data_IF_095445468815
#
_entry.id   IF_095445468815
#
_cell.length_a   1.000
_cell.length_b   1.000
_cell.length_c   1.000
_cell.angle_alpha   90.00
_cell.angle_beta   90.00
_cell.angle_gamma   90.00
#
_symmetry.space_group_name_H-M   'P 1'
#
loop_
_entity.id
_entity.type
_entity.pdbx_description
1 polymer ?
#
# COMPACT_ATOMS: atom_id res chain seq x y z
N UNK A 1 -36.89 14.49 17.81
CA UNK A 1 -36.31 16.08 16.74
C UNK A 1 -35.04 15.94 17.01
N UNK A 2 -34.45 15.08 16.04
CA UNK A 2 -33.28 14.75 15.89
C UNK A 2 -32.81 15.77 14.80
N UNK A 3 -31.54 16.35 15.05
CA UNK A 3 -31.30 17.62 14.29
C UNK A 3 -30.39 17.37 13.03
N UNK A 4 -31.21 17.37 11.85
CA UNK A 4 -30.76 17.04 10.43
C UNK A 4 -29.02 17.72 10.82
N UNK A 5 -27.81 17.34 10.90
CA UNK A 5 -26.65 17.44 10.83
C UNK A 5 -26.44 17.29 9.21
N UNK A 6 -26.00 18.73 8.56
CA UNK A 6 -26.24 18.64 7.18
C UNK A 6 -24.90 17.99 6.95
N UNK A 7 -24.42 17.09 6.16
CA UNK A 7 -23.29 16.92 5.93
C UNK A 7 -22.12 17.87 4.79
N UNK A 8 -21.01 18.43 5.79
CA UNK A 8 -20.41 19.53 5.11
C UNK A 8 -19.35 18.57 3.84
N UNK A 9 -19.18 19.28 2.31
CA UNK A 9 -18.51 19.04 1.66
C UNK A 9 -17.22 18.97 1.98
N UNK A 10 -16.80 17.50 1.11
CA UNK A 10 -15.30 17.58 1.55
C UNK A 10 -14.07 18.40 0.28
N UNK A 11 -13.65 19.49 0.79
CA UNK A 11 -13.30 20.28 -0.02
C UNK A 11 -12.03 19.92 -1.56
N UNK A 12 -11.31 18.79 -0.33
CA UNK A 12 -10.47 17.82 -1.38
C UNK A 12 -11.34 17.31 -2.93
N UNK A 13 -12.17 16.68 -2.29
CA UNK A 13 -13.04 15.89 -3.40
C UNK A 13 -13.94 16.79 -4.28
N UNK A 14 -14.56 17.96 -3.82
CA UNK A 14 -14.93 18.87 -4.78
C UNK A 14 -14.14 19.51 -5.86
N UNK A 15 -12.89 19.88 -4.90
CA UNK A 15 -12.02 20.44 -5.95
C UNK A 15 -11.30 19.21 -7.19
N UNK A 16 -11.02 18.22 -6.81
CA UNK A 16 -10.69 17.14 -7.61
C UNK A 16 -11.81 16.83 -8.72
N UNK A 17 -13.17 16.76 -8.35
CA UNK A 17 -14.20 16.66 -9.22
C UNK A 17 -14.27 17.86 -10.53
N UNK A 18 -14.44 19.32 -9.77
CA UNK A 18 -13.82 20.45 -10.69
C UNK A 18 -13.44 20.67 -11.38
N UNK A 19 -11.74 19.83 -11.53
CA UNK A 19 -10.59 19.51 -12.33
C UNK A 19 -11.17 18.52 -13.13
N UNK A 20 -11.93 17.75 -12.75
CA UNK A 20 -12.17 16.81 -13.95
C UNK A 20 -13.35 17.39 -14.93
N UNK A 21 -14.07 18.58 -14.49
CA UNK A 21 -14.81 19.16 -15.58
C UNK A 21 -16.10 18.48 -15.28
N UNK A 22 -17.10 19.50 -15.83
CA UNK A 22 -18.78 19.63 -16.03
C UNK A 22 -19.42 18.32 -16.35
N UNK A 23 -18.67 17.77 -17.19
CA UNK A 23 -19.80 16.38 -17.57
C UNK A 23 -19.62 15.10 -16.48
N UNK A 24 -18.36 14.84 -16.37
CA UNK A 24 -18.07 14.26 -14.86
C UNK A 24 -18.78 14.42 -13.98
N UNK A 25 -19.08 15.88 -13.45
CA UNK A 25 -20.09 16.10 -11.82
C UNK A 25 -21.56 16.42 -12.69
N UNK A 26 -21.44 16.00 -13.68
CA UNK A 26 -23.14 15.36 -13.62
C UNK A 26 -23.41 14.42 -13.76
N UNK A 27 -22.46 13.56 -14.55
CA UNK A 27 -22.71 11.82 -14.05
C UNK A 27 -23.24 12.02 -12.30
N UNK A 28 -21.74 12.40 -11.97
CA UNK A 28 -22.14 11.98 -10.68
C UNK A 28 -23.27 12.56 -9.42
N UNK A 29 -23.65 13.65 -9.85
CA UNK A 29 -25.26 13.79 -9.76
C UNK A 29 -26.18 13.17 -10.22
N UNK A 30 -26.55 12.58 -11.27
CA UNK A 30 -27.44 11.78 -11.68
C UNK A 30 -27.79 10.69 -10.99
N UNK A 31 -25.60 10.12 -10.77
CA UNK A 31 -25.50 8.77 -10.08
C UNK A 31 -26.41 8.96 -8.27
N UNK A 32 -25.87 9.91 -7.87
CA UNK A 32 -26.19 9.83 -6.54
C UNK A 32 -28.09 10.25 -6.54
N UNK A 33 -28.48 10.59 -7.73
CA UNK A 33 -30.00 11.35 -7.52
C UNK A 33 -30.47 9.72 -7.91
N UNK A 34 -30.48 8.43 -8.49
CA UNK A 34 -29.99 7.19 -8.82
C UNK A 34 -30.49 6.87 -7.28
N UNK A 35 -29.04 6.67 -6.79
CA UNK A 35 -28.51 6.20 -5.27
C UNK A 35 -29.92 6.64 -3.91
N UNK A 36 -30.28 7.96 -4.33
CA UNK A 36 -31.12 8.31 -3.61
C UNK A 36 -32.57 7.47 -3.53
N UNK A 37 -32.99 7.29 -5.04
CA UNK A 37 -33.97 6.97 -5.36
C UNK A 37 -34.28 5.74 -4.60
N UNK A 38 -33.60 5.00 -5.46
CA UNK A 38 -33.27 3.29 -4.36
C UNK A 38 -33.53 3.47 -2.94
N UNK A 39 -32.64 4.13 -2.60
CA UNK A 39 -32.90 4.49 -0.63
C UNK A 39 -34.60 4.48 -0.60
N UNK A 40 -34.83 5.59 -1.30
CA UNK A 40 -36.32 5.81 -0.88
C UNK A 40 -37.78 4.89 -1.55
N UNK A 41 -37.04 3.84 -2.35
CA UNK A 41 -37.89 2.87 -2.42
C UNK A 41 -38.08 1.54 -2.22
N UNK A 42 -36.64 1.89 -0.70
CA UNK A 42 -36.67 0.51 -0.38
C UNK A 42 -36.35 -0.76 -1.03
N UNK A 43 -36.39 -0.72 -2.65
CA UNK A 43 -35.63 -1.72 -3.63
C UNK A 43 -33.74 -1.97 -3.08
N UNK A 44 -33.29 -1.34 -2.29
CA UNK A 44 -31.78 -1.85 -1.76
C UNK A 44 -31.64 -2.12 -0.07
N UNK A 45 -31.46 -3.21 0.05
CA UNK A 45 -31.45 -3.34 1.26
C UNK A 45 -29.74 -2.94 1.47
N UNK A 46 -29.17 -2.51 2.81
CA UNK A 46 -28.17 -2.26 3.83
C UNK A 46 -27.02 -3.55 3.66
N UNK A 47 -26.37 -3.21 3.30
CA UNK A 47 -25.24 -4.19 3.19
C UNK A 47 -25.11 -5.03 4.35
N UNK A 48 -25.27 -6.12 4.86
CA UNK A 48 -24.87 -6.37 5.98
C UNK A 48 -23.29 -6.31 6.48
N UNK A 49 -23.05 -6.96 7.63
CA UNK A 49 -21.72 -6.74 8.17
C UNK A 49 -20.90 -7.47 7.35
N UNK A 50 -19.82 -6.93 6.95
CA UNK A 50 -18.71 -8.03 5.60
C UNK A 50 -19.53 -8.39 4.57
N UNK A 51 -20.86 -8.34 3.78
CA UNK A 51 -21.26 -8.33 2.82
C UNK A 51 -21.23 -7.48 1.97
N UNK A 52 -20.29 -6.40 1.88
CA UNK A 52 -20.04 -4.84 1.27
C UNK A 52 -19.46 -5.07 -0.24
N UNK A 53 -19.57 -5.64 -0.94
CA UNK A 53 -18.32 -6.02 -2.10
C UNK A 53 -17.27 -5.10 -2.49
N UNK A 54 -17.92 -3.66 -1.76
CA UNK A 54 -16.87 -2.37 -2.07
C UNK A 54 -15.40 -2.15 -1.21
N UNK A 55 -15.86 -3.29 0.51
CA UNK A 55 -14.66 -3.35 0.98
C UNK A 55 -13.52 -4.34 0.97
N UNK A 56 -12.40 -3.63 0.66
CA UNK A 56 -11.65 -4.24 0.13
C UNK A 56 -11.18 -5.23 1.55
N UNK A 57 -11.08 -6.34 1.24
CA UNK A 57 -10.91 -7.85 2.21
C UNK A 57 -9.55 -7.97 2.15
N UNK A 58 -9.28 -7.47 3.48
CA UNK A 58 -7.92 -7.50 4.38
C UNK A 58 -7.00 -8.54 4.12
N UNK A 59 -5.79 -8.51 3.10
CA UNK A 59 -5.03 -9.51 2.53
C UNK A 59 -4.43 -10.38 3.89
N UNK A 60 -4.33 -11.64 3.71
CA UNK A 60 -3.52 -12.26 4.78
C UNK A 60 -2.64 -11.82 5.75
N UNK A 61 -1.65 -11.64 5.35
CA UNK A 61 -0.23 -10.81 5.99
C UNK A 61 -1.05 -9.41 6.46
N UNK A 62 -1.89 -8.58 6.59
CA UNK A 62 -2.32 -7.72 7.44
C UNK A 62 -3.06 -8.50 8.18
N UNK A 63 -3.67 -9.33 8.06
CA UNK A 63 -4.29 -10.18 9.55
C UNK A 63 -3.56 -11.23 10.70
N UNK A 64 -2.35 -11.48 10.11
CA UNK A 64 -1.41 -11.99 10.63
C UNK A 64 -0.84 -11.84 11.72
N UNK A 65 -0.66 -12.88 12.88
CA UNK A 65 -0.07 -12.35 14.34
C UNK A 65 0.95 -11.80 14.04
N UNK A 66 1.79 -11.00 14.76
CA UNK A 66 2.85 -10.83 15.25
C UNK A 66 3.67 -11.60 15.60
N UNK A 67 4.83 -12.48 14.77
CA UNK A 67 5.59 -13.04 15.31
C UNK A 67 6.61 -12.68 16.90
N UNK A 68 6.22 -12.34 17.72
CA UNK A 68 7.59 -11.66 18.70
C UNK A 68 8.48 -12.00 18.56
N UNK A 69 8.47 -13.74 18.82
CA UNK A 69 9.90 -14.32 19.24
C UNK A 69 10.67 -14.93 18.39
N UNK A 70 10.34 -14.65 16.73
CA UNK A 70 10.93 -14.51 15.69
C UNK A 70 12.51 -13.75 15.41
N UNK A 71 13.43 -14.65 15.40
CA UNK A 71 14.51 -13.65 14.98
C UNK A 71 14.28 -12.55 13.79
N UNK A 72 14.97 -11.33 14.56
CA UNK A 72 14.84 -10.12 13.21
C UNK A 72 16.22 -10.50 12.19
N UNK A 73 15.64 -10.12 10.86
CA UNK A 73 16.65 -10.11 9.74
C UNK A 73 16.18 -9.53 8.51
N UNK A 74 17.14 -9.69 7.88
CA UNK A 74 16.53 -8.57 6.28
C UNK A 74 15.60 -9.06 5.24
N UNK A 75 14.76 -8.48 5.02
CA UNK A 75 14.03 -9.22 4.02
C UNK A 75 14.29 -7.71 2.43
N UNK A 76 13.79 -8.34 1.60
CA UNK A 76 14.09 -7.53 0.51
C UNK A 76 12.92 -7.47 -0.44
N UNK A 77 12.08 -6.75 -1.06
CA UNK A 77 10.50 -6.41 -1.68
C UNK A 77 11.17 -5.77 -2.46
N UNK A 78 10.75 -6.44 -4.41
CA UNK A 78 10.45 -6.12 -5.73
C UNK A 78 9.64 -5.63 -5.82
N UNK A 79 8.53 -4.42 -6.24
CA UNK A 79 7.14 -4.52 -7.05
C UNK A 79 7.56 -3.39 -8.08
N UNK A 80 6.82 -3.89 -9.25
CA UNK A 80 6.75 -3.16 -10.44
C UNK A 80 5.00 -2.01 -10.74
N UNK A 81 4.98 -1.46 -10.42
CA UNK A 81 3.93 -0.54 -11.27
C UNK A 81 3.72 0.15 -12.50
N UNK A 82 2.72 -0.09 -13.18
CA UNK A 82 2.58 0.66 -14.51
C UNK A 82 1.13 1.68 -13.99
N UNK A 83 1.43 2.91 -13.99
CA UNK A 83 0.83 3.73 -13.55
C UNK A 83 0.49 5.01 -14.96
N UNK A 84 -0.47 5.49 -15.47
CA UNK A 84 -0.75 6.22 -16.27
C UNK A 84 0.10 7.35 -15.94
N UNK A 85 0.88 8.09 -16.56
CA UNK A 85 1.42 9.47 -16.52
C UNK A 85 3.02 9.66 -15.95
N UNK A 86 3.24 8.69 -14.97
CA UNK A 86 4.93 8.51 -14.48
C UNK A 86 5.62 7.03 -15.03
N UNK A 87 4.87 6.35 -16.02
CA UNK A 87 5.87 5.52 -16.59
C UNK A 87 5.88 3.79 -15.65
N UNK A 88 6.49 3.11 -16.51
CA UNK A 88 6.87 1.82 -15.48
C UNK A 88 7.59 2.37 -14.04
N UNK A 89 7.11 1.81 -13.38
CA UNK A 89 7.86 2.58 -11.76
C UNK A 89 8.41 1.07 -11.28
N UNK A 90 9.49 1.05 -10.87
CA UNK A 90 10.36 -0.14 -9.78
C UNK A 90 10.63 -0.03 -8.68
N UNK A 91 9.70 0.06 -7.22
CA UNK A 91 9.89 -0.31 -6.26
C UNK A 91 11.45 -1.53 -5.68
N UNK A 92 11.88 -0.95 -5.22
CA UNK A 92 13.13 -1.52 -4.31
C UNK A 92 13.19 -1.49 -2.73
N UNK A 93 13.11 -2.47 -1.57
CA UNK A 93 12.83 -2.17 -0.75
C UNK A 93 13.53 -2.88 0.60
N UNK A 94 14.06 -2.86 1.02
CA UNK A 94 14.71 -3.61 2.09
C UNK A 94 14.46 -3.42 3.91
N UNK A 95 14.20 -4.24 4.35
CA UNK A 95 13.89 -3.95 5.93
C UNK A 95 14.24 -4.96 6.65
N UNK A 96 14.43 -4.61 7.91
CA UNK A 96 14.12 -5.61 8.82
C UNK A 96 12.68 -5.98 10.04
N UNK A 97 12.54 -7.15 9.24
CA UNK A 97 11.56 -7.90 10.01
C UNK A 97 11.57 -9.18 10.49
N UNK A 98 10.63 -10.27 11.13
CA UNK A 98 10.39 -11.51 11.29
C UNK A 98 10.42 -12.20 10.87
N UNK A 99 9.16 -11.91 9.99
CA UNK A 99 8.78 -12.67 8.76
C UNK A 99 8.56 -11.97 7.87
N UNK A 100 8.17 -12.30 6.94
CA UNK A 100 7.74 -12.02 5.42
C UNK A 100 6.22 -10.60 5.47
N UNK A 101 5.29 -11.58 6.77
CA UNK A 101 4.03 -10.61 6.96
C UNK A 101 4.63 -9.53 7.58
N UNK A 102 5.42 -9.38 8.58
CA UNK A 102 5.67 -8.43 9.45
C UNK A 102 6.45 -7.32 7.70
N UNK A 103 7.56 -7.72 7.29
CA UNK A 103 8.03 -6.93 6.19
C UNK A 103 7.04 -6.42 5.08
N UNK A 104 6.06 -7.11 4.49
CA UNK A 104 5.04 -6.73 4.07
C UNK A 104 4.30 -5.44 4.81
N UNK A 105 3.82 -5.73 6.06
CA UNK A 105 2.84 -4.41 6.54
C UNK A 105 4.02 -3.46 6.84
N UNK A 106 5.42 -3.42 6.85
CA UNK A 106 6.11 -2.21 6.77
C UNK A 106 6.02 -1.46 5.26
N UNK A 107 6.40 -2.48 4.10
CA UNK A 107 6.40 -1.97 3.26
C UNK A 107 4.73 -1.19 2.44
N UNK A 108 4.30 -1.85 3.12
CA UNK A 108 2.44 -0.82 3.01
C UNK A 108 2.61 -0.01 2.89
N UNK A 109 3.29 0.88 4.73
CA UNK A 109 3.09 2.18 5.07
C UNK A 109 3.60 3.04 4.13
N UNK A 110 4.48 2.52 2.90
CA UNK A 110 5.30 3.17 2.07
C UNK A 110 4.75 3.31 0.58
N UNK A 111 4.20 2.47 0.32
CA UNK A 111 4.04 1.95 -1.07
C UNK A 111 1.87 1.62 -1.51
N UNK A 112 1.45 1.52 0.19
CA UNK A 112 0.06 0.67 -0.28
C UNK A 112 -0.04 -0.84 0.16
N UNK A 113 -1.13 -0.84 0.74
CA UNK A 113 -1.56 -2.50 0.49
C UNK A 113 -1.82 -3.15 -0.54
N UNK A 114 -1.98 -2.88 -2.10
CA UNK A 114 -1.98 -3.36 -3.14
C UNK A 114 -0.43 -3.66 -3.71
N UNK A 115 0.14 -2.64 -3.60
CA UNK A 115 1.50 -2.70 -3.77
C UNK A 115 2.50 -3.52 -3.33
N UNK A 116 2.54 -3.93 -1.48
CA UNK A 116 2.58 -4.42 -0.71
C UNK A 116 2.42 -5.84 -0.91
N UNK A 117 0.92 -6.43 -1.07
CA UNK A 117 0.81 -7.43 -1.64
C UNK A 117 1.68 -8.20 -2.99
N UNK A 118 1.57 -7.38 -4.12
CA UNK A 118 1.98 -7.31 -5.07
C UNK A 118 3.39 -7.93 -4.97
N UNK A 119 4.37 -7.43 -4.29
CA UNK A 119 5.87 -7.50 -4.04
C UNK A 119 6.28 -9.09 -4.00
N UNK A 120 7.45 -9.54 -4.72
CA UNK A 120 8.68 -10.42 -4.61
C UNK A 120 8.87 -10.33 -3.58
N UNK A 121 8.65 -10.98 -2.55
CA UNK A 121 9.66 -10.63 -0.92
C UNK A 121 10.90 -12.12 -1.21
N UNK A 122 11.85 -11.73 -0.56
CA UNK A 122 12.99 -12.85 0.14
C UNK A 122 13.79 -12.47 1.08
N UNK A 123 14.13 -13.57 1.82
CA UNK A 123 14.76 -13.43 2.84
C UNK A 123 15.90 -12.98 2.57
N UNK A 124 16.87 -12.43 3.41
CA UNK A 124 19.03 -12.58 3.27
C UNK A 124 18.87 -11.16 1.83
N UNK A 125 20.02 -11.09 1.80
CA UNK A 125 20.98 -10.25 1.07
C UNK A 125 21.75 -10.59 -0.12
N UNK A 126 21.92 -11.88 -0.25
CA UNK A 126 22.41 -12.69 -1.54
C UNK A 126 21.67 -12.31 -3.22
N UNK A 127 20.20 -11.91 -2.87
CA UNK A 127 19.71 -11.62 -4.12
C UNK A 127 19.19 -10.62 -4.34
N UNK A 128 19.96 -9.26 -4.12
CA UNK A 128 19.40 -8.30 -4.32
C UNK A 128 20.64 -7.92 -5.91
N UNK A 129 19.87 -7.50 -6.77
CA UNK A 129 20.01 -7.53 -8.49
C UNK A 129 21.45 -6.25 -8.24
N UNK A 130 21.12 -5.24 -7.30
CA UNK A 130 22.28 -4.42 -7.00
C UNK A 130 22.83 -4.11 -5.82
N UNK A 131 22.58 -5.60 -5.15
CA UNK A 131 23.78 -5.39 -3.91
C UNK A 131 25.21 -5.07 -4.31
N UNK A 132 25.38 -4.97 -5.61
CA UNK A 132 26.34 -5.15 -5.98
C UNK A 132 27.31 -4.28 -6.52
N UNK A 133 26.69 -2.79 -7.03
CA UNK A 133 26.32 -2.16 -7.79
C UNK A 133 27.02 -0.58 -6.77
N UNK A 134 25.28 -0.46 -5.39
CA UNK A 134 25.59 0.34 -4.50
C UNK A 134 25.67 0.37 -3.16
N UNK A 135 26.43 -1.03 -2.93
CA UNK A 135 26.60 -0.89 -1.62
C UNK A 135 27.81 -0.89 -0.96
N UNK A 136 28.94 -0.35 -0.68
CA UNK A 136 30.25 -0.09 0.00
C UNK A 136 30.38 -1.52 0.71
N UNK A 137 31.68 -2.24 0.94
CA UNK A 137 31.95 -3.36 1.46
C UNK A 137 31.66 -3.31 2.81
N UNK A 138 31.60 -1.97 3.44
CA UNK A 138 31.65 -1.82 4.62
C UNK A 138 29.99 -2.12 5.38
N UNK A 139 29.34 -1.55 4.43
CA UNK A 139 27.61 -1.14 4.67
C UNK A 139 27.30 -2.38 4.41
N UNK A 140 27.97 -3.68 3.72
CA UNK A 140 27.71 -5.22 3.13
C UNK A 140 28.02 -5.67 4.08
N UNK A 141 28.86 -5.65 5.20
CA UNK A 141 29.26 -6.41 6.41
C UNK A 141 28.44 -6.09 7.78
N UNK A 142 27.85 -4.19 7.77
CA UNK A 142 27.18 -4.10 8.38
C UNK A 142 25.56 -4.97 8.42
N UNK A 143 25.14 -4.84 6.94
CA UNK A 143 23.81 -5.58 7.01
C UNK A 143 24.12 -7.20 7.27
N UNK A 144 25.16 -7.59 7.05
CA UNK A 144 24.89 -8.89 6.92
C UNK A 144 25.28 -9.41 8.31
N UNK A 145 26.27 -8.40 9.34
CA UNK A 145 25.72 -8.40 10.69
C UNK A 145 24.18 -8.63 11.38
N UNK A 146 23.18 -7.53 11.10
CA UNK A 146 22.04 -7.52 11.13
C UNK A 146 21.35 -8.88 10.55
N UNK A 147 21.26 -9.07 9.28
CA UNK A 147 21.09 -10.61 9.04
C UNK A 147 20.79 -11.74 9.57
N UNK A 148 22.21 -11.67 10.35
CA UNK A 148 22.26 -13.06 11.54
C UNK A 148 22.26 -12.22 12.85
N UNK A 149 21.25 -11.32 12.82
CA UNK A 149 20.40 -10.97 14.22
C UNK A 149 21.72 -10.20 15.08
N UNK A 150 22.93 -10.08 14.71
CA UNK A 150 23.71 -9.15 15.57
C UNK A 150 23.86 -7.85 15.43
N UNK A 151 23.78 -7.38 16.23
CA UNK A 151 23.77 -6.05 16.67
C UNK A 151 23.13 -5.05 15.54
N UNK A 152 21.79 -5.49 15.36
CA UNK A 152 20.71 -5.52 14.37
C UNK A 152 20.12 -3.80 15.26
N UNK A 153 20.01 -2.89 14.54
CA UNK A 153 19.27 -1.42 14.72
C UNK A 153 17.99 -2.26 15.59
N UNK A 154 17.20 -1.09 16.28
CA UNK A 154 15.75 -1.29 16.64
C UNK A 154 14.72 -1.13 15.36
N UNK A 155 15.39 -0.83 14.12
CA UNK A 155 14.33 -0.32 12.99
C UNK A 155 15.58 0.04 11.89
N UNK A 156 15.40 -1.07 10.48
CA UNK A 156 16.01 -0.21 9.48
C UNK A 156 14.99 -0.57 8.14
N UNK A 157 14.85 0.17 7.37
CA UNK A 157 14.14 0.62 6.05
C UNK A 157 15.02 1.26 4.87
N UNK A 158 14.84 0.95 3.67
CA UNK A 158 15.26 1.49 3.09
C UNK A 158 14.34 1.23 1.60
N UNK A 159 14.04 2.50 0.87
CA UNK A 159 13.19 1.92 -0.41
C UNK A 159 13.75 3.39 -1.62
N UNK A 160 13.57 2.33 -2.65
CA UNK A 160 14.49 3.19 -3.80
C UNK A 160 12.89 2.90 -4.70
N UNK A 161 13.17 3.85 -5.56
CA UNK A 161 12.09 4.14 -6.83
C UNK A 161 12.75 4.28 -7.48
N UNK A 162 12.71 3.67 -9.00
CA UNK A 162 13.08 4.00 -10.28
C UNK A 162 12.17 4.00 -10.98
N UNK A 163 12.14 5.36 -12.26
CA UNK A 163 11.03 5.44 -12.68
C UNK A 163 11.71 5.13 -14.28
N UNK A 164 11.25 4.12 -15.07
CA UNK A 164 11.29 4.23 -17.01
C UNK A 164 10.16 5.10 -17.46
N UNK A 165 11.12 6.26 -18.17
CA UNK A 165 10.20 7.03 -18.57
C UNK A 165 10.33 6.19 -20.20
N UNK A 166 9.09 5.97 -20.81
CA UNK A 166 9.26 5.43 -22.01
C UNK A 166 9.29 6.42 -22.82
N UNK A 167 10.23 6.82 -23.33
CA UNK A 167 9.96 7.87 -24.63
C UNK A 167 9.78 7.50 -26.11
#
# INVERSE_FOLDING_TARGET
MSEDTKAEPIPALAEHWARKGAAEVEKMDATINLARHLMASEEVEHYAEGENPYVLVPYPWEVSEPKSDAPRRIFLGTVSELATGTGHTVHFSAGIARDEDEFRRQLAAHIGHTLANGAKVRPGLEEIPFSRTFISPQLRQTLQKFDEGKRAPARFHYLCQWYENRS
#
